data_IF_304775572934
#
_entry.id   IF_304775572934
#
_cell.length_a   1.000
_cell.length_b   1.000
_cell.length_c   1.000
_cell.angle_alpha   90.00
_cell.angle_beta   90.00
_cell.angle_gamma   90.00
#
_symmetry.space_group_name_H-M   'P 1'
#
loop_
_entity.id
_entity.type
_entity.pdbx_description
1 polymer ?
#
# COMPACT_ATOMS: atom_id res chain seq x y z
N UNK A 1 -1.31 -37.38 16.86
CA UNK A 1 -2.08 -35.91 16.36
C UNK A 1 -3.57 -36.83 16.94
N UNK A 2 -4.61 -35.88 17.96
CA UNK A 2 -5.53 -36.45 18.21
C UNK A 2 -6.23 -36.56 17.05
N UNK A 3 -7.33 -37.60 17.06
CA UNK A 3 -8.31 -38.14 16.29
C UNK A 3 -9.62 -36.81 16.33
N UNK A 4 -9.70 -36.20 17.32
CA UNK A 4 -10.64 -35.23 16.93
C UNK A 4 -10.34 -34.09 16.30
N UNK A 5 -8.78 -33.83 16.07
CA UNK A 5 -8.34 -32.62 15.12
C UNK A 5 -8.51 -33.25 13.88
N UNK A 6 -8.16 -34.29 13.58
CA UNK A 6 -8.71 -35.61 12.45
C UNK A 6 -9.83 -35.22 11.71
N UNK A 7 -10.76 -35.92 12.54
CA UNK A 7 -13.07 -35.86 12.50
C UNK A 7 -13.02 -34.43 12.04
N UNK A 8 -12.23 -33.49 13.12
CA UNK A 8 -12.68 -31.46 12.74
C UNK A 8 -12.29 -31.35 11.41
N UNK A 9 -11.02 -31.66 11.01
CA UNK A 9 -10.94 -31.05 9.36
C UNK A 9 -12.08 -32.16 8.57
N UNK A 10 -12.00 -33.51 8.79
CA UNK A 10 -12.99 -33.82 8.14
C UNK A 10 -13.92 -33.36 7.67
N UNK A 11 -14.93 -32.98 9.11
CA UNK A 11 -16.03 -32.43 9.00
C UNK A 11 -16.06 -30.89 7.93
N UNK A 12 -15.06 -30.22 8.12
CA UNK A 12 -15.35 -29.04 7.14
C UNK A 12 -14.99 -29.45 6.03
N UNK A 13 -14.38 -30.19 5.92
CA UNK A 13 -14.05 -30.56 4.13
C UNK A 13 -15.23 -30.79 3.25
N UNK A 14 -16.46 -32.01 4.52
CA UNK A 14 -17.81 -32.23 4.33
C UNK A 14 -18.68 -31.76 3.99
N UNK A 15 -18.29 -30.76 5.11
CA UNK A 15 -19.30 -29.02 5.46
C UNK A 15 -19.50 -28.80 3.49
N UNK A 16 -18.50 -28.08 3.71
CA UNK A 16 -17.93 -27.63 2.13
C UNK A 16 -18.33 -28.09 0.81
N UNK A 17 -17.88 -29.28 0.86
CA UNK A 17 -18.44 -30.32 -0.32
C UNK A 17 -19.84 -30.39 -0.47
N UNK A 18 -20.59 -30.50 0.58
CA UNK A 18 -22.24 -30.37 1.30
C UNK A 18 -22.49 -28.99 0.01
N UNK A 19 -21.82 -27.70 0.93
CA UNK A 19 -22.63 -26.37 0.17
C UNK A 19 -22.02 -26.24 -0.90
N UNK A 20 -20.81 -26.67 -0.98
CA UNK A 20 -21.28 -26.32 -3.42
C UNK A 20 -21.67 -27.44 -3.81
N UNK A 21 -22.98 -28.28 -3.33
CA UNK A 21 -23.73 -29.44 -4.29
C UNK A 21 -22.83 -30.71 -4.33
N UNK A 22 -21.02 -31.03 -4.36
CA UNK A 22 -20.68 -31.69 -4.67
C UNK A 22 -20.84 -32.98 -4.39
N UNK A 23 -21.32 -33.21 -3.39
CA UNK A 23 -22.29 -34.68 -2.55
C UNK A 23 -23.90 -35.34 -3.18
N UNK A 24 -24.46 -34.01 -4.13
CA UNK A 24 -25.97 -34.50 -4.02
C UNK A 24 -25.82 -35.02 -5.41
N UNK A 25 -26.66 -35.95 -6.29
CA UNK A 25 -26.87 -37.25 -7.18
C UNK A 25 -27.03 -36.76 -8.13
N UNK A 26 -27.44 -35.18 -8.53
CA UNK A 26 -27.63 -34.68 -9.72
C UNK A 26 -26.69 -33.46 -9.52
N UNK A 27 -25.62 -34.06 -9.29
CA UNK A 27 -24.31 -32.72 -9.59
C UNK A 27 -23.55 -33.00 -10.73
N UNK A 28 -23.78 -31.43 -11.72
CA UNK A 28 -23.28 -31.60 -13.26
C UNK A 28 -21.58 -30.28 -12.93
N UNK A 29 -20.76 -31.02 -13.58
CA UNK A 29 -19.24 -30.10 -13.13
C UNK A 29 -19.46 -28.73 -14.17
N UNK A 30 -20.22 -28.76 -15.23
CA UNK A 30 -20.39 -27.83 -15.98
C UNK A 30 -21.58 -26.60 -14.84
N UNK A 31 -20.62 -25.44 -15.08
CA UNK A 31 -20.95 -24.30 -14.21
C UNK A 31 -22.42 -23.58 -15.28
N UNK A 32 -23.61 -23.42 -14.36
CA UNK A 32 -24.67 -22.72 -15.07
C UNK A 32 -24.08 -21.76 -16.00
N UNK A 33 -23.45 -20.47 -16.15
CA UNK A 33 -23.18 -19.83 -16.73
C UNK A 33 -22.39 -20.25 -18.23
N UNK A 34 -22.18 -21.70 -18.32
CA UNK A 34 -21.57 -22.28 -19.71
C UNK A 34 -22.67 -22.91 -20.17
N UNK A 35 -23.91 -23.32 -19.40
CA UNK A 35 -25.46 -24.07 -19.92
C UNK A 35 -25.81 -22.97 -21.19
N UNK A 36 -26.54 -24.17 -22.10
CA UNK A 36 -27.22 -23.39 -23.36
C UNK A 36 -25.96 -22.54 -23.92
N UNK A 37 -24.70 -22.60 -23.89
CA UNK A 37 -23.74 -22.11 -25.23
C UNK A 37 -23.73 -20.68 -24.12
N UNK A 38 -23.76 -20.02 -23.32
CA UNK A 38 -23.46 -18.97 -22.87
C UNK A 38 -21.77 -19.03 -22.75
N UNK A 39 -21.29 -17.58 -22.93
CA UNK A 39 -20.11 -17.08 -22.78
C UNK A 39 -19.89 -16.24 -21.52
N UNK A 40 -18.65 -16.65 -21.34
CA UNK A 40 -18.27 -16.26 -20.11
C UNK A 40 -17.56 -14.98 -20.41
N UNK A 41 -18.17 -14.07 -20.10
CA UNK A 41 -17.13 -12.26 -19.97
C UNK A 41 -16.55 -11.96 -18.49
N UNK A 42 -15.21 -12.28 -18.42
CA UNK A 42 -14.23 -12.55 -17.73
C UNK A 42 -13.88 -11.33 -17.16
N UNK A 43 -14.40 -9.55 -18.17
CA UNK A 43 -14.27 -8.47 -18.14
C UNK A 43 -15.47 -7.78 -18.08
N UNK A 44 -16.26 -7.59 -17.03
CA UNK A 44 -18.00 -7.37 -17.38
C UNK A 44 -17.49 -5.84 -16.66
N UNK A 45 -18.18 -4.92 -17.19
CA UNK A 45 -18.48 -3.49 -17.04
C UNK A 45 -18.11 -3.16 -15.43
N UNK A 46 -19.11 -3.60 -14.27
CA UNK A 46 -19.15 -3.98 -12.84
C UNK A 46 -18.07 -4.29 -12.36
N UNK A 47 -17.05 -5.10 -12.91
CA UNK A 47 -15.54 -5.59 -12.52
C UNK A 47 -14.59 -4.43 -12.65
N UNK A 48 -14.87 -3.91 -14.04
CA UNK A 48 -14.01 -2.97 -14.45
C UNK A 48 -14.04 -1.60 -13.13
N UNK A 49 -14.77 -1.41 -13.12
CA UNK A 49 -16.13 -0.49 -12.14
C UNK A 49 -15.08 -0.35 -10.81
N UNK A 50 -15.15 -2.12 -10.03
CA UNK A 50 -14.45 -2.14 -8.85
C UNK A 50 -13.01 -2.07 -8.45
N UNK A 51 -12.20 -3.08 -9.80
CA UNK A 51 -10.81 -2.28 -10.18
C UNK A 51 -10.41 -1.33 -10.29
N UNK A 52 -11.20 -0.55 -10.74
CA UNK A 52 -11.07 1.35 -10.81
C UNK A 52 -11.27 1.68 -9.66
N UNK A 53 -12.04 1.57 -8.76
CA UNK A 53 -12.01 1.42 -7.08
C UNK A 53 -10.92 1.42 -6.23
N UNK A 54 -10.81 -0.06 -6.79
CA UNK A 54 -9.24 -0.18 -6.15
C UNK A 54 -8.13 0.54 -6.50
N UNK A 55 -7.64 0.50 -7.78
CA UNK A 55 -6.93 1.28 -8.13
C UNK A 55 -6.78 2.58 -7.97
N UNK A 56 -8.17 3.21 -7.63
CA UNK A 56 -7.99 4.78 -7.16
C UNK A 56 -7.91 4.59 -5.75
N UNK A 57 -8.33 4.11 -5.34
CA UNK A 57 -8.07 3.81 -3.61
C UNK A 57 -6.34 3.54 -3.44
N UNK A 58 -5.96 2.62 -3.84
CA UNK A 58 -4.12 2.02 -3.64
C UNK A 58 -3.14 2.93 -3.95
N UNK A 59 -3.23 4.24 -4.80
CA UNK A 59 -2.34 5.08 -5.04
C UNK A 59 -1.89 6.55 -3.99
N UNK A 60 -0.80 6.01 -3.81
CA UNK A 60 0.10 6.76 -2.37
C UNK A 60 0.81 7.79 -3.32
N UNK A 61 0.35 9.02 -2.54
CA UNK A 61 1.05 10.58 -2.85
C UNK A 61 2.33 10.21 -1.30
N UNK A 62 3.18 9.87 -1.63
CA UNK A 62 4.57 10.26 -0.59
C UNK A 62 5.24 11.27 -0.50
N UNK A 63 5.08 11.76 -1.41
CA UNK A 63 5.69 13.66 -1.50
C UNK A 63 5.22 14.61 -2.47
N UNK A 64 4.45 15.93 -1.74
CA UNK A 64 4.69 16.61 -2.51
C UNK A 64 4.90 18.02 -2.27
N UNK A 65 6.66 18.51 -2.69
CA UNK A 65 7.50 19.55 -1.82
C UNK A 65 6.94 20.82 -2.33
N UNK A 66 7.07 20.37 -3.63
CA UNK A 66 7.03 21.90 -5.10
C UNK A 66 5.43 22.57 -4.49
N UNK A 67 4.01 21.34 -3.71
CA UNK A 67 2.97 21.80 -4.25
C UNK A 67 2.41 22.02 -5.77
N UNK A 68 3.37 21.09 -6.43
CA UNK A 68 2.97 21.05 -7.95
C UNK A 68 1.97 20.00 -8.47
N UNK A 69 1.44 19.12 -7.19
CA UNK A 69 0.14 18.51 -7.63
C UNK A 69 -1.10 18.96 -6.66
N UNK A 70 -2.28 18.68 -7.69
CA UNK A 70 -2.43 18.25 -8.52
C UNK A 70 -2.07 19.06 -9.99
N UNK A 71 -1.73 18.66 -11.10
CA UNK A 71 -1.05 19.64 -12.04
C UNK A 71 -2.45 20.25 -12.81
N UNK A 72 -1.92 21.49 -13.10
CA UNK A 72 -2.80 23.10 -13.43
C UNK A 72 -2.78 22.98 -14.94
N UNK A 73 -3.14 21.96 -15.60
CA UNK A 73 -3.37 22.10 -17.01
C UNK A 73 -1.88 22.68 -17.70
N UNK A 74 -0.57 21.71 -17.36
CA UNK A 74 0.54 21.86 -18.05
C UNK A 74 0.85 22.54 -19.77
N UNK A 75 0.88 23.69 -20.18
CA UNK A 75 1.15 23.58 -21.31
C UNK A 75 2.09 22.53 -22.10
N UNK A 76 3.09 22.22 -21.74
CA UNK A 76 4.21 21.40 -22.20
C UNK A 76 4.83 20.53 -20.79
N UNK A 77 3.99 19.06 -21.25
CA UNK A 77 4.26 18.23 -20.08
C UNK A 77 5.39 16.77 -20.90
N UNK A 78 6.51 16.42 -20.06
CA UNK A 78 7.35 15.59 -21.10
C UNK A 78 7.15 14.09 -20.03
N UNK A 79 6.66 13.02 -20.55
CA UNK A 79 6.64 11.72 -20.12
C UNK A 79 8.10 11.07 -20.47
N UNK A 80 8.38 11.05 -19.08
CA UNK A 80 10.12 10.15 -19.18
C UNK A 80 9.97 8.92 -18.52
N UNK A 81 10.94 7.50 -19.32
CA UNK A 81 11.04 6.56 -18.55
C UNK A 81 10.58 5.52 -18.98
N UNK A 82 11.09 4.05 -18.64
CA UNK A 82 10.91 3.06 -19.53
C UNK A 82 9.17 2.42 -19.10
N UNK A 83 8.54 2.95 -17.86
CA UNK A 83 7.45 2.14 -17.71
C UNK A 83 6.04 2.65 -18.21
N UNK A 84 6.61 4.25 -18.78
CA UNK A 84 5.67 5.34 -18.95
C UNK A 84 4.81 4.51 -20.17
N UNK A 85 5.08 3.83 -21.09
CA UNK A 85 4.25 3.22 -22.42
C UNK A 85 4.67 1.31 -22.59
N UNK A 86 4.58 1.06 -21.27
CA UNK A 86 5.06 -0.24 -21.07
C UNK A 86 3.47 -0.73 -19.93
N UNK A 87 2.61 -1.76 -20.55
CA UNK A 87 1.08 -2.07 -20.19
C UNK A 87 1.59 -2.85 -19.15
N UNK A 88 2.98 -3.97 -19.36
CA UNK A 88 3.28 -4.95 -18.49
C UNK A 88 3.78 -4.25 -17.40
N UNK A 89 4.52 -3.22 -17.25
CA UNK A 89 4.50 -2.12 -15.99
C UNK A 89 3.47 -1.88 -14.90
N UNK A 90 2.38 -2.26 -15.51
CA UNK A 90 0.84 -2.19 -14.88
C UNK A 90 0.35 -3.37 -13.82
N UNK A 91 1.03 -4.87 -13.88
CA UNK A 91 0.80 -5.96 -13.84
C UNK A 91 1.78 -6.68 -13.09
N UNK A 92 0.93 -7.36 -12.04
CA UNK A 92 1.87 -8.34 -11.24
C UNK A 92 2.15 -9.99 -11.69
N UNK A 93 2.76 -10.46 -11.35
CA UNK A 93 3.50 -11.87 -12.20
C UNK A 93 2.88 -12.71 -12.52
N UNK A 94 1.76 -12.68 -11.61
CA UNK A 94 0.74 -14.13 -11.72
C UNK A 94 -0.56 -13.15 -12.37
N UNK A 95 -0.71 -11.73 -12.90
CA UNK A 95 -1.75 -11.54 -13.98
C UNK A 95 -1.20 -11.93 -15.42
N UNK A 96 -2.57 -12.45 -16.18
CA UNK A 96 -2.61 -13.24 -16.92
C UNK A 96 -1.83 -12.36 -18.32
N UNK A 97 -1.78 -11.47 -18.51
CA UNK A 97 -0.60 -10.77 -19.26
C UNK A 97 0.79 -11.65 -19.32
N UNK A 98 0.99 -10.85 -17.91
CA UNK A 98 2.89 -11.26 -17.36
C UNK A 98 2.78 -12.93 -17.60
N UNK A 99 2.19 -14.22 -17.07
CA UNK A 99 2.42 -15.23 -16.71
C UNK A 99 1.81 -15.56 -17.19
N UNK A 100 1.20 -16.09 -18.42
CA UNK A 100 0.57 -16.52 -19.76
C UNK A 100 1.25 -15.92 -21.13
N UNK A 101 0.36 -14.38 -21.03
CA UNK A 101 0.73 -13.87 -22.15
C UNK A 101 1.67 -13.11 -22.74
N UNK A 102 3.15 -13.56 -22.62
CA UNK A 102 3.90 -13.34 -22.54
C UNK A 102 5.38 -14.55 -23.42
N UNK A 103 4.24 -15.92 -22.79
CA UNK A 103 4.89 -17.06 -23.63
C UNK A 103 3.88 -17.28 -24.68
N UNK A 104 3.07 -16.64 -25.32
CA UNK A 104 2.33 -16.54 -26.26
C UNK A 104 1.34 -14.77 -26.87
N UNK A 105 2.88 -14.52 -27.42
CA UNK A 105 2.78 -13.04 -27.90
C UNK A 105 1.95 -12.91 -29.35
N UNK A 106 1.61 -14.24 -30.06
CA UNK A 106 0.37 -14.32 -31.10
C UNK A 106 -1.23 -14.01 -30.72
N UNK A 107 -1.48 -14.11 -28.92
CA UNK A 107 -3.04 -14.09 -28.47
C UNK A 107 -2.76 -12.98 -27.54
N UNK A 108 -4.25 -12.71 -28.24
CA UNK A 108 -4.66 -11.56 -27.64
C UNK A 108 -5.30 -11.39 -26.40
N UNK A 109 -4.84 -10.24 -25.47
CA UNK A 109 -5.13 -10.44 -23.88
C UNK A 109 -6.48 -10.73 -24.00
N UNK A 110 -7.70 -10.35 -24.57
CA UNK A 110 -8.95 -10.00 -24.41
C UNK A 110 -9.20 -8.83 -23.46
N UNK A 111 -8.32 -8.05 -23.01
CA UNK A 111 -8.90 -6.64 -22.04
C UNK A 111 -8.77 -5.69 -22.77
N UNK A 112 -8.40 -4.54 -22.99
CA UNK A 112 -8.30 -3.47 -22.76
C UNK A 112 -7.07 -2.99 -21.89
N UNK A 113 -6.18 -2.56 -22.29
CA UNK A 113 -5.06 -2.32 -20.80
C UNK A 113 -4.29 -0.81 -21.86
N UNK A 114 -4.59 0.46 -21.37
CA UNK A 114 -4.01 2.08 -21.96
C UNK A 114 -2.59 1.16 -21.26
N UNK A 115 -1.88 2.01 -21.41
CA UNK A 115 -0.66 2.60 -21.06
C UNK A 115 -0.68 3.54 -19.77
N UNK A 116 0.66 4.15 -18.52
CA UNK A 116 0.28 5.26 -18.40
C UNK A 116 0.61 6.84 -19.06
N UNK A 117 1.22 6.40 -20.33
CA UNK A 117 1.19 7.54 -21.42
C UNK A 117 -0.18 8.02 -22.08
N UNK A 118 -0.91 6.81 -22.38
CA UNK A 118 -2.02 6.89 -22.97
C UNK A 118 -2.79 7.54 -22.15
N UNK A 119 -3.27 7.14 -21.03
CA UNK A 119 -3.85 7.74 -19.83
C UNK A 119 -3.83 9.26 -19.20
N UNK A 120 -1.89 9.57 -19.48
CA UNK A 120 -1.69 11.19 -19.49
C UNK A 120 -2.16 11.65 -20.55
N UNK A 121 -2.32 11.39 -22.02
CA UNK A 121 -2.82 11.99 -23.09
C UNK A 121 -4.12 12.29 -22.72
N UNK A 122 -4.84 11.28 -22.67
CA UNK A 122 -6.41 11.08 -22.03
C UNK A 122 -6.87 12.38 -20.74
N UNK A 123 -5.95 12.22 -19.83
CA UNK A 123 -6.65 13.18 -18.75
C UNK A 123 -6.34 14.88 -18.53
N UNK A 124 -4.92 14.97 -19.74
CA UNK A 124 -4.23 16.08 -20.31
C UNK A 124 -4.21 16.83 -21.96
N UNK A 125 -5.63 16.54 -22.29
CA UNK A 125 -5.83 16.90 -23.55
C UNK A 125 -5.42 17.98 -24.07
N UNK A 126 -4.94 19.26 -23.76
CA UNK A 126 -4.36 20.60 -23.66
C UNK A 126 -2.78 20.81 -23.67
N UNK A 127 -2.09 19.56 -23.29
CA UNK A 127 -0.88 19.10 -22.84
C UNK A 127 -0.04 19.45 -24.36
N UNK A 128 0.83 19.66 -24.62
CA UNK A 128 1.90 19.01 -25.45
C UNK A 128 2.40 18.11 -24.73
N UNK A 129 2.46 17.14 -25.16
CA UNK A 129 3.05 15.99 -24.25
C UNK A 129 4.44 15.37 -25.33
N UNK A 130 5.54 15.05 -24.73
CA UNK A 130 6.85 14.66 -25.54
C UNK A 130 7.21 13.51 -24.30
N UNK A 131 7.61 12.84 -25.26
CA UNK A 131 8.02 11.26 -24.80
C UNK A 131 9.24 11.06 -25.24
N UNK A 132 10.13 10.46 -23.41
CA UNK A 132 11.86 9.84 -24.27
C UNK A 132 11.70 8.60 -22.92
N UNK A 133 11.82 7.56 -23.58
CA UNK A 133 12.32 6.08 -22.87
C UNK A 133 13.14 6.19 -21.95
N UNK A 134 14.37 7.14 -22.22
CA UNK A 134 15.40 6.97 -21.73
C UNK A 134 16.39 5.76 -21.10
N UNK A 135 15.92 5.08 -20.36
CA UNK A 135 16.61 3.53 -20.41
C UNK A 135 15.54 2.66 -20.39
N UNK A 136 16.39 1.35 -20.50
CA UNK A 136 15.59 -0.05 -20.45
C UNK A 136 14.91 -0.19 -18.90
N UNK A 137 14.27 -1.23 -18.68
CA UNK A 137 14.26 -1.26 -17.30
C UNK A 137 15.07 -2.15 -16.48
N UNK A 138 15.94 -3.20 -17.11
CA UNK A 138 16.90 -4.09 -16.91
C UNK A 138 17.97 -4.02 -17.27
N UNK A 139 18.57 -3.60 -18.05
CA UNK A 139 19.76 -3.79 -18.44
C UNK A 139 20.20 -2.27 -18.08
N UNK A 140 21.99 -1.74 -17.87
CA UNK A 140 22.55 -1.19 -17.96
C UNK A 140 22.75 0.09 -18.96
N UNK A 141 21.55 0.33 -19.96
CA UNK A 141 21.79 1.46 -21.28
C UNK A 141 21.57 2.53 -20.62
N UNK A 142 22.87 3.43 -20.79
CA UNK A 142 22.54 4.99 -20.76
C UNK A 142 22.24 5.51 -21.73
N UNK A 143 22.25 5.25 -23.34
CA UNK A 143 22.64 5.51 -24.35
C UNK A 143 21.34 6.79 -24.39
N UNK A 144 19.98 6.44 -23.95
CA UNK A 144 18.63 7.06 -24.08
C UNK A 144 19.02 8.24 -23.40
N UNK A 145 19.31 8.74 -22.26
CA UNK A 145 19.54 9.11 -21.12
C UNK A 145 19.56 11.20 -21.80
N UNK A 146 20.30 11.06 -22.44
CA UNK A 146 21.07 12.53 -23.51
C UNK A 146 18.96 12.92 -24.18
N UNK A 147 18.86 12.33 -24.95
CA UNK A 147 17.22 12.21 -25.44
C UNK A 147 16.57 13.02 -24.07
N UNK A 148 16.30 12.10 -23.09
CA UNK A 148 15.57 12.08 -22.24
C UNK A 148 15.58 13.37 -21.64
N UNK A 149 16.57 14.03 -21.42
CA UNK A 149 17.06 15.37 -20.65
C UNK A 149 17.06 16.46 -21.72
N UNK A 150 17.04 16.53 -23.26
CA UNK A 150 16.62 16.94 -23.82
C UNK A 150 15.08 17.49 -23.49
N UNK A 151 14.43 16.28 -23.72
CA UNK A 151 13.09 16.46 -23.81
C UNK A 151 12.30 16.77 -22.51
N UNK A 152 12.70 16.51 -21.37
CA UNK A 152 12.73 17.12 -20.15
C UNK A 152 12.95 18.91 -19.78
N UNK A 153 14.08 19.06 -20.76
CA UNK A 153 14.38 20.72 -21.06
C UNK A 153 13.33 21.57 -21.66
N UNK A 154 12.72 20.92 -22.42
CA UNK A 154 11.81 21.64 -22.93
C UNK A 154 10.24 22.14 -22.60
N UNK A 155 10.21 20.93 -21.54
CA UNK A 155 9.27 20.75 -21.01
C UNK A 155 8.91 21.95 -19.80
N UNK A 156 7.61 21.68 -19.05
CA UNK A 156 7.54 22.92 -18.03
C UNK A 156 7.52 21.73 -16.46
N UNK A 157 6.93 20.59 -16.84
CA UNK A 157 7.13 19.92 -15.86
C UNK A 157 7.36 18.05 -16.20
N UNK A 158 8.49 17.74 -15.67
CA UNK A 158 8.64 16.28 -15.83
C UNK A 158 7.43 14.89 -15.13
N UNK A 159 7.22 14.18 -15.72
CA UNK A 159 6.69 12.57 -15.02
C UNK A 159 7.83 11.80 -15.48
N UNK A 160 8.32 11.42 -14.79
CA UNK A 160 9.52 10.11 -14.63
C UNK A 160 8.73 9.04 -14.00
N UNK A 161 8.62 7.87 -15.38
CA UNK A 161 8.09 6.95 -14.64
C UNK A 161 8.75 5.82 -14.73
N UNK A 162 9.24 5.64 -13.74
CA UNK A 162 9.93 4.21 -13.55
C UNK A 162 9.33 3.30 -12.45
N UNK A 163 9.82 2.32 -12.66
CA UNK A 163 9.72 0.82 -12.22
C UNK A 163 10.45 -0.66 -12.44
N UNK A 164 9.28 -1.62 -12.09
CA UNK A 164 9.90 -3.04 -12.94
C UNK A 164 8.69 -3.70 -13.54
N UNK A 165 9.48 -4.68 -14.62
CA UNK A 165 9.11 -5.25 -15.26
C UNK A 165 8.63 -6.90 -14.29
N UNK A 166 7.45 -7.22 -13.94
CA UNK A 166 6.96 -8.20 -13.02
C UNK A 166 7.39 -9.49 -13.77
N UNK A 167 7.93 -10.71 -13.25
CA UNK A 167 8.32 -11.76 -14.34
C UNK A 167 7.99 -12.77 -13.22
N UNK A 168 8.54 -14.06 -13.86
CA UNK A 168 8.60 -15.24 -13.46
C UNK A 168 9.75 -16.25 -13.85
N UNK A 169 10.11 -16.57 -12.57
CA UNK A 169 11.56 -17.45 -13.16
C UNK A 169 12.68 -16.60 -13.42
N UNK A 170 13.33 -15.81 -12.89
CA UNK A 170 13.99 -14.78 -12.78
C UNK A 170 14.10 -13.77 -14.62
N UNK A 171 12.50 -14.15 -15.04
CA UNK A 171 12.83 -13.13 -16.02
C UNK A 171 12.05 -11.74 -16.20
N UNK A 172 12.54 -10.91 -15.18
CA UNK A 172 11.92 -9.98 -14.48
C UNK A 172 12.64 -8.96 -13.65
N UNK A 173 12.64 -8.19 -13.10
CA UNK A 173 12.85 -7.11 -12.06
C UNK A 173 12.13 -7.31 -10.67
N UNK A 174 10.69 -8.04 -10.90
CA UNK A 174 10.16 -8.55 -9.66
C UNK A 174 8.96 -9.62 -9.60
N UNK A 175 8.74 -10.51 -8.88
CA UNK A 175 7.84 -11.08 -8.82
C UNK A 175 8.52 -12.91 -8.42
N UNK A 176 8.01 -13.76 -8.55
CA UNK A 176 8.60 -15.23 -8.30
C UNK A 176 9.75 -15.54 -8.61
N UNK A 177 10.75 -15.54 -8.17
CA UNK A 177 12.21 -15.93 -8.74
C UNK A 177 12.82 -14.90 -8.90
N UNK A 178 12.25 -13.59 -9.20
CA UNK A 178 13.25 -12.48 -9.55
C UNK A 178 13.48 -11.79 -8.07
N UNK A 179 14.59 -12.52 -7.32
CA UNK A 179 14.54 -11.97 -6.49
C UNK A 179 16.29 -10.15 -6.48
N UNK A 180 16.27 -9.45 -5.47
CA UNK A 180 17.22 -8.60 -5.38
C UNK A 180 18.11 -8.34 -4.40
N UNK A 181 19.32 -7.94 -4.37
CA UNK A 181 20.11 -8.16 -3.59
C UNK A 181 19.99 -6.88 -2.65
N UNK A 182 19.46 -5.68 -3.06
CA UNK A 182 19.36 -4.86 -2.46
C UNK A 182 17.98 -3.93 -3.02
N UNK A 183 17.80 -2.92 -2.68
CA UNK A 183 16.37 -1.31 -2.64
C UNK A 183 16.96 -0.45 -3.87
N UNK A 184 17.96 -1.02 -4.62
CA UNK A 184 18.01 0.29 -5.68
C UNK A 184 16.95 -0.18 -6.93
N UNK A 185 16.62 1.24 -7.55
CA UNK A 185 16.03 1.02 -8.60
C UNK A 185 16.94 0.34 -9.77
N UNK A 186 15.88 -0.90 -10.81
CA UNK A 186 17.15 -1.63 -11.60
C UNK A 186 17.76 -0.47 -12.68
N UNK A 187 18.39 -1.55 -13.35
CA UNK A 187 19.29 -0.94 -14.51
C UNK A 187 19.56 0.19 -14.24
N UNK A 188 19.82 1.20 -15.24
CA UNK A 188 19.89 2.96 -14.83
C UNK A 188 19.39 3.37 -14.91
N UNK A 189 17.85 3.18 -14.24
CA UNK A 189 16.63 4.03 -13.96
C UNK A 189 17.45 5.21 -12.87
N UNK A 190 17.85 5.34 -11.35
CA UNK A 190 18.41 5.55 -10.82
C UNK A 190 19.36 6.83 -11.28
N UNK A 191 20.05 6.78 -12.49
CA UNK A 191 21.22 7.52 -13.31
C UNK A 191 20.45 8.38 -13.96
N UNK A 192 19.14 8.20 -14.39
CA UNK A 192 18.18 8.90 -15.62
C UNK A 192 17.71 9.62 -14.57
N UNK A 193 17.38 9.50 -13.32
CA UNK A 193 16.26 10.36 -12.66
C UNK A 193 17.02 11.38 -11.57
N UNK A 194 18.65 11.30 -11.75
CA UNK A 194 19.43 12.20 -11.19
C UNK A 194 20.03 13.17 -12.24
N UNK A 195 19.81 12.56 -13.43
CA UNK A 195 19.74 13.46 -14.88
C UNK A 195 18.47 14.44 -15.14
N UNK A 196 17.06 14.24 -14.77
CA UNK A 196 16.09 14.62 -15.17
C UNK A 196 16.15 15.23 -13.94
N UNK A 197 16.25 15.55 -12.56
CA UNK A 197 16.88 16.03 -11.65
C UNK A 197 17.19 17.87 -11.83
N UNK A 198 18.88 16.98 -12.25
CA UNK A 198 19.47 18.22 -12.68
C UNK A 198 18.99 19.06 -13.77
N UNK A 199 17.83 18.71 -14.78
CA UNK A 199 17.37 20.04 -15.20
C UNK A 199 16.73 21.24 -14.74
N UNK A 200 16.93 21.00 -13.64
CA UNK A 200 15.91 21.79 -12.85
C UNK A 200 15.00 22.23 -12.88
N UNK A 201 13.62 21.12 -13.83
CA UNK A 201 12.50 21.59 -13.60
C UNK A 201 11.74 20.70 -12.55
N UNK A 202 10.57 20.96 -12.36
CA UNK A 202 10.00 20.26 -11.37
C UNK A 202 9.55 18.67 -11.94
N UNK A 203 10.46 17.89 -11.36
CA UNK A 203 9.80 16.45 -11.67
C UNK A 203 9.31 15.53 -11.05
N UNK A 204 8.28 15.16 -10.92
CA UNK A 204 7.14 14.23 -10.44
C UNK A 204 7.66 12.78 -11.03
N UNK A 205 7.95 12.09 -9.60
CA UNK A 205 8.31 10.96 -9.67
C UNK A 205 7.31 9.58 -10.02
N UNK A 206 6.78 9.00 -10.99
CA UNK A 206 5.58 7.78 -10.42
C UNK A 206 6.86 6.40 -10.61
N UNK A 207 5.81 5.77 -9.54
CA UNK A 207 7.17 4.47 -9.46
C UNK A 207 5.52 3.58 -9.24
N UNK A 208 5.97 2.36 -10.56
CA UNK A 208 5.16 1.22 -10.98
C UNK A 208 6.05 -0.11 -10.18
N UNK A 209 6.06 -0.13 -9.28
CA UNK A 209 7.46 -0.86 -8.64
C UNK A 209 6.42 -2.24 -8.01
N UNK A 210 7.33 -3.47 -7.76
CA UNK A 210 6.66 -4.62 -6.93
C UNK A 210 7.99 -4.49 -5.45
N UNK A 211 8.27 -3.23 -5.57
CA UNK A 211 9.37 -3.81 -4.19
C UNK A 211 9.02 -1.80 -3.61
N UNK A 212 9.03 -1.79 -2.47
CA UNK A 212 9.66 -0.24 -2.12
C UNK A 212 11.13 0.03 -2.06
N UNK A 213 11.59 0.90 -3.39
CA UNK A 213 12.90 1.15 -3.67
C UNK A 213 13.39 2.16 -2.98
N UNK A 214 14.60 2.63 -2.43
CA UNK A 214 15.01 3.81 -1.26
C UNK A 214 15.34 4.10 -2.60
N UNK A 215 14.95 5.81 -2.69
CA UNK A 215 15.57 6.53 -3.63
C UNK A 215 16.56 7.36 -3.21
N UNK A 216 16.96 7.53 -2.03
CA UNK A 216 18.04 8.04 -1.45
C UNK A 216 18.04 8.94 -1.30
N UNK A 217 18.97 10.55 -1.75
CA UNK A 217 18.79 12.14 -2.38
C UNK A 217 17.58 12.02 -2.81
N UNK A 218 17.05 11.22 -4.07
CA UNK A 218 16.49 11.70 -4.65
C UNK A 218 15.20 11.94 -3.89
N UNK A 219 14.88 11.67 -3.14
CA UNK A 219 13.67 11.79 -2.28
C UNK A 219 13.63 13.16 -1.63
N UNK A 220 14.88 14.40 -1.30
CA UNK A 220 14.32 15.41 -1.09
C UNK A 220 14.55 16.66 -2.23
N UNK A 221 15.00 16.09 -3.45
CA UNK A 221 14.96 16.72 -5.29
C UNK A 221 13.48 16.42 -5.55
N UNK A 222 12.77 15.83 -5.72
CA UNK A 222 11.88 15.37 -6.25
C UNK A 222 10.89 16.59 -5.85
N UNK A 223 9.66 16.91 -7.05
CA UNK A 223 9.02 18.39 -6.75
C UNK A 223 7.56 17.19 -5.55
N UNK A 224 7.42 15.99 -6.75
CA UNK A 224 6.55 15.36 -5.60
C UNK A 224 6.85 14.06 -6.48
N UNK A 225 6.13 12.94 -5.34
CA UNK A 225 6.48 11.18 -5.49
C UNK A 225 5.09 10.22 -5.44
N UNK A 226 4.91 10.05 -6.47
CA UNK A 226 3.68 8.99 -6.29
C UNK A 226 4.06 7.32 -6.44
N UNK A 227 3.29 6.70 -5.49
CA UNK A 227 3.80 5.27 -5.48
C UNK A 227 2.51 4.28 -6.08
N UNK A 228 2.04 3.54 -6.98
CA UNK A 228 1.47 3.35 -7.27
C UNK A 228 1.61 1.55 -7.24
N UNK A 229 2.68 0.58 -7.08
CA UNK A 229 2.79 -0.32 -6.99
C UNK A 229 2.47 -0.95 -8.03
N UNK A 230 2.11 -2.32 -8.84
CA UNK A 230 1.18 -2.88 -9.78
C UNK A 230 0.06 -2.19 -9.70
N UNK A 231 -0.79 -1.61 -10.19
CA UNK A 231 -2.41 -1.28 -9.76
C UNK A 231 -3.25 -1.62 -10.72
N UNK A 232 -3.00 -2.92 -11.66
CA UNK A 232 -4.05 -3.77 -12.46
C UNK A 232 -4.30 -2.84 -13.97
N UNK A 233 -5.31 -3.39 -14.41
CA UNK A 233 -5.70 -2.79 -15.67
C UNK A 233 -6.17 -1.37 -15.74
N UNK A 234 -6.98 -0.93 -14.20
CA UNK A 234 -7.61 0.47 -13.92
C UNK A 234 -6.55 1.35 -14.12
N UNK A 235 -5.19 0.63 -13.62
CA UNK A 235 -3.72 1.46 -13.13
C UNK A 235 -3.56 2.70 -13.46
N UNK A 236 -3.16 2.91 -15.08
CA UNK A 236 -3.39 3.68 -15.78
C UNK A 236 -4.14 4.93 -15.68
N UNK A 237 -5.56 4.79 -15.34
CA UNK A 237 -6.27 6.14 -15.29
C UNK A 237 -6.46 6.42 -13.70
N UNK A 238 -6.16 5.67 -12.98
CA UNK A 238 -6.08 5.86 -11.38
C UNK A 238 -4.93 6.83 -11.32
N UNK A 239 -3.64 6.60 -11.89
CA UNK A 239 -2.47 7.28 -11.37
C UNK A 239 -2.53 8.67 -11.97
N UNK A 240 -3.31 8.63 -13.49
CA UNK A 240 -3.07 9.69 -14.30
C UNK A 240 -4.67 10.67 -13.97
N UNK A 241 -5.42 10.68 -12.83
CA UNK A 241 -6.32 10.80 -12.21
C UNK A 241 -5.79 11.24 -10.84
N UNK A 242 -5.28 11.07 -10.23
CA UNK A 242 -4.24 11.18 -9.36
C UNK A 242 -3.46 12.86 -9.52
N UNK A 243 -2.53 12.18 -10.84
CA UNK A 243 -1.77 13.39 -11.36
C UNK A 243 -2.81 14.46 -11.57
N UNK A 244 -4.21 14.39 -12.37
CA UNK A 244 -4.71 16.06 -12.74
C UNK A 244 -5.48 16.36 -11.53
N UNK A 245 -5.70 15.67 -10.08
CA UNK A 245 -6.40 15.92 -9.04
C UNK A 245 -8.08 15.39 -9.38
N UNK A 246 -8.43 14.56 -10.66
CA UNK A 246 -9.42 14.13 -10.33
C UNK A 246 -9.90 12.63 -9.54
N UNK A 247 -8.44 12.20 -9.27
CA UNK A 247 -8.33 11.18 -8.03
C UNK A 247 -8.35 11.98 -6.45
N UNK A 248 -8.21 12.37 -5.26
CA UNK A 248 -7.86 12.18 -4.81
C UNK A 248 -7.09 12.03 -3.34
N UNK A 249 -6.06 11.44 -3.53
CA UNK A 249 -5.41 10.02 -2.91
C UNK A 249 -5.17 9.66 -1.55
N UNK A 250 -6.03 8.72 -1.87
CA UNK A 250 -5.82 7.85 -0.11
C UNK A 250 -5.41 7.16 -0.03
N UNK A 251 -4.42 6.34 -1.09
CA UNK A 251 -3.63 5.11 -0.44
C UNK A 251 -2.19 5.38 0.98
N UNK A 252 -2.17 4.28 1.09
CA UNK A 252 -1.09 4.35 2.75
C UNK A 252 -0.50 3.19 2.45
N UNK A 253 1.19 3.21 2.44
CA UNK A 253 1.84 2.38 2.74
C UNK A 253 2.03 1.14 3.28
N UNK A 254 1.84 -0.38 2.77
CA UNK A 254 1.77 -1.17 3.40
C UNK A 254 2.76 -1.83 3.65
N UNK A 255 4.53 -0.92 3.93
CA UNK A 255 5.59 -1.34 4.04
C UNK A 255 6.00 0.25 3.68
N UNK A 256 7.59 0.49 4.91
CA UNK A 256 8.15 1.23 5.00
C UNK A 256 9.07 1.73 3.84
N UNK A 257 9.45 2.71 3.59
CA UNK A 257 10.46 2.67 2.37
C UNK A 257 11.69 3.17 3.25
N UNK A 258 13.09 2.52 3.04
CA UNK A 258 14.30 2.69 3.20
C UNK A 258 14.93 3.94 2.92
N UNK A 259 15.44 4.50 3.28
CA UNK A 259 16.11 5.81 2.97
C UNK A 259 17.33 5.24 1.86
N UNK A 260 17.84 4.36 2.34
CA UNK A 260 19.06 4.50 1.65
C UNK A 260 19.31 2.77 0.69
N UNK A 261 19.49 2.02 -0.28
CA UNK A 261 19.15 0.65 -0.41
C UNK A 261 19.50 -0.43 0.15
N UNK A 262 20.80 -0.28 0.82
CA UNK A 262 21.13 -1.05 2.01
C UNK A 262 20.34 -0.97 3.50
N UNK A 263 19.47 0.02 3.26
CA UNK A 263 18.48 0.37 4.91
C UNK A 263 18.10 -1.20 5.49
N UNK A 264 18.27 -1.46 6.50
CA UNK A 264 17.82 -2.56 7.63
C UNK A 264 17.66 -1.46 9.08
N UNK A 265 17.07 -1.86 9.88
CA UNK A 265 15.22 -3.35 9.29
C UNK A 265 14.63 -2.42 7.93
N UNK A 266 14.49 -3.09 6.77
CA UNK A 266 13.11 -2.44 6.59
C UNK A 266 12.00 -2.84 6.76
N UNK A 267 11.73 -2.66 8.05
CA UNK A 267 10.38 -3.24 8.70
C UNK A 267 10.26 -2.29 10.00
N UNK A 268 8.69 -1.60 9.86
CA UNK A 268 8.68 -0.89 11.20
C UNK A 268 8.15 -1.70 12.14
N UNK A 269 8.20 -3.44 12.30
CA UNK A 269 7.86 -3.82 13.86
C UNK A 269 9.73 -4.38 13.94
N UNK A 270 10.44 -3.48 14.45
CA UNK A 270 11.35 -4.05 15.11
C UNK A 270 11.53 -3.58 16.39
N UNK A 271 11.93 -4.68 16.92
CA UNK A 271 12.60 -4.09 18.68
C UNK A 271 13.59 -2.74 18.48
N UNK A 272 13.36 -2.30 20.06
CA UNK A 272 13.76 -0.86 20.62
C UNK A 272 15.38 -0.80 19.81
N UNK A 273 15.84 -1.76 19.77
CA UNK A 273 17.30 -1.87 19.28
C UNK A 273 17.36 -1.32 17.87
N UNK A 274 16.44 -1.67 17.15
CA UNK A 274 16.22 -1.18 15.78
C UNK A 274 16.05 -0.03 15.43
N UNK A 275 15.76 0.84 16.53
CA UNK A 275 15.85 2.41 16.06
C UNK A 275 17.32 3.00 16.02
N UNK A 276 16.97 4.06 15.26
CA UNK A 276 18.47 4.69 15.46
C UNK A 276 18.56 5.42 16.87
N UNK A 277 20.19 5.24 17.07
CA UNK A 277 20.63 5.57 18.26
C UNK A 277 21.93 6.04 18.42
N UNK A 278 22.47 6.44 19.46
CA UNK A 278 24.07 7.51 19.11
C UNK A 278 25.38 6.80 19.32
N UNK A 279 24.89 5.36 19.32
CA UNK A 279 25.89 3.87 19.35
C UNK A 279 26.09 3.50 17.97
N UNK A 280 24.86 3.54 17.21
CA UNK A 280 25.20 2.96 15.76
C UNK A 280 25.23 4.32 14.73
N UNK A 281 26.60 3.52 14.12
CA UNK A 281 26.55 5.49 12.32
C UNK A 281 25.27 4.72 11.98
N UNK A 282 24.56 4.15 12.02
CA UNK A 282 23.36 3.68 10.75
C UNK A 282 22.14 4.29 11.11
N UNK A 283 21.73 4.88 10.25
CA UNK A 283 20.40 5.27 10.70
C UNK A 283 19.12 4.83 10.15
N UNK A 284 18.38 3.66 10.52
CA UNK A 284 17.21 3.20 10.25
C UNK A 284 16.24 3.93 9.97
N UNK A 285 16.40 5.00 10.43
CA UNK A 285 14.86 5.96 9.89
C UNK A 285 14.74 5.80 8.65
N UNK A 286 13.40 5.20 8.14
CA UNK A 286 12.75 5.45 6.73
C UNK A 286 12.32 6.82 6.51
N UNK A 287 12.62 6.75 4.93
CA UNK A 287 12.27 7.88 4.03
C UNK A 287 10.97 8.03 4.18
N UNK A 288 9.74 7.18 3.72
CA UNK A 288 8.77 7.00 4.05
C UNK A 288 8.07 6.10 4.93
N UNK A 289 7.66 6.31 6.25
CA UNK A 289 7.32 5.05 7.34
C UNK A 289 6.40 4.29 6.63
N UNK A 290 5.93 3.59 7.31
CA UNK A 290 4.70 2.59 7.07
C UNK A 290 3.34 3.16 7.65
N UNK A 291 2.18 2.85 7.04
CA UNK A 291 1.05 3.83 6.61
C UNK A 291 1.12 5.01 6.27
N UNK A 292 2.22 5.68 5.40
CA UNK A 292 2.55 6.53 4.92
C UNK A 292 1.71 6.97 4.25
N UNK A 293 1.43 8.38 3.48
CA UNK A 293 0.50 8.65 2.45
C UNK A 293 -0.47 9.72 2.64
N UNK A 294 -0.18 11.12 1.67
CA UNK A 294 -0.71 12.36 1.79
C UNK A 294 -1.94 12.70 0.97
N UNK A 295 -2.59 13.45 1.00
CA UNK A 295 -4.25 13.87 0.11
C UNK A 295 -3.80 15.01 -0.21
N UNK A 296 -4.74 15.62 -1.04
CA UNK A 296 -5.20 17.38 -1.39
C UNK A 296 -5.72 17.47 -0.24
N UNK A 297 -6.05 17.24 0.33
CA UNK A 297 -6.97 18.09 1.49
C UNK A 297 -6.16 17.59 3.23
N UNK A 298 -6.74 18.41 4.05
CA UNK A 298 -5.99 18.11 5.37
C UNK A 298 -6.84 17.57 6.10
N UNK A 299 -6.55 17.01 7.52
CA UNK A 299 -7.34 16.22 8.43
C UNK A 299 -6.71 16.77 10.19
N UNK A 300 -7.69 17.07 10.95
CA UNK A 300 -7.59 16.87 12.29
C UNK A 300 -8.46 16.15 12.78
N UNK A 301 -7.86 15.47 13.89
CA UNK A 301 -8.25 14.61 14.75
C UNK A 301 -8.28 14.76 16.37
N UNK A 302 -9.29 14.58 16.78
CA UNK A 302 -9.12 15.26 18.65
C UNK A 302 -10.04 14.51 18.92
N UNK A 303 -10.73 14.49 20.25
CA UNK A 303 -11.56 14.17 21.45
C UNK A 303 -11.32 12.39 21.27
N UNK A 304 -9.76 12.21 21.72
CA UNK A 304 -9.93 10.49 22.03
C UNK A 304 -10.27 10.27 22.83
N UNK A 305 -10.87 9.09 22.96
CA UNK A 305 -11.93 8.07 24.17
C UNK A 305 -11.65 7.14 24.25
N UNK A 306 -11.49 6.65 25.27
CA UNK A 306 -11.19 4.90 25.92
C UNK A 306 -12.36 4.95 26.74
N UNK A 307 -13.50 3.71 25.95
CA UNK A 307 -14.25 3.05 26.85
C UNK A 307 -13.75 1.76 26.99
N UNK A 308 -14.08 1.31 28.56
CA UNK A 308 -13.83 -0.38 28.99
C UNK A 308 -12.71 -0.64 29.61
N UNK A 309 -12.14 0.56 29.99
CA UNK A 309 -10.91 0.13 30.87
C UNK A 309 -10.78 2.04 32.05
N UNK A 310 -11.84 1.44 33.22
CA UNK A 310 -11.54 2.31 34.33
C UNK A 310 -10.57 2.50 34.35
N UNK A 311 -10.17 3.93 35.00
CA UNK A 311 -8.82 4.77 35.76
C UNK A 311 -7.81 3.99 34.90
N UNK A 312 -8.05 3.45 33.48
CA UNK A 312 -6.94 2.96 32.76
C UNK A 312 -6.65 1.59 32.52
N UNK A 313 -7.27 0.70 33.54
CA UNK A 313 -7.07 -0.83 33.60
C UNK A 313 -8.16 -1.54 32.58
N UNK A 314 -7.26 -2.31 31.64
CA UNK A 314 -8.01 -3.20 31.06
C UNK A 314 -7.91 -4.47 31.27
N UNK A 315 -8.98 -5.36 31.37
CA UNK A 315 -8.62 -6.95 31.72
C UNK A 315 -7.95 -7.29 31.10
N UNK A 316 -6.67 -8.81 31.09
CA UNK A 316 -6.64 -9.29 29.83
C UNK A 316 -7.50 -10.37 29.09
N UNK A 317 -8.87 -10.25 29.60
CA UNK A 317 -9.67 -11.19 28.77
C UNK A 317 -10.78 -10.14 28.35
N UNK A 318 -10.30 -8.90 28.50
CA UNK A 318 -11.71 -7.88 28.03
C UNK A 318 -11.15 -7.00 26.51
N UNK A 319 -12.14 -6.17 26.45
CA UNK A 319 -12.28 -5.61 25.76
C UNK A 319 -12.22 -3.68 26.08
N UNK A 320 -12.12 -3.13 25.30
CA UNK A 320 -11.76 -1.63 25.27
C UNK A 320 -12.26 -0.97 24.06
N UNK A 321 -13.10 -0.06 24.08
CA UNK A 321 -13.40 0.72 22.65
C UNK A 321 -12.78 2.11 22.60
N UNK A 322 -11.33 2.08 21.74
CA UNK A 322 -11.08 3.49 21.40
C UNK A 322 -11.68 4.08 20.33
N UNK A 323 -11.58 5.39 20.47
CA UNK A 323 -12.64 6.56 19.16
C UNK A 323 -11.71 7.80 19.56
N UNK A 324 -11.99 8.62 18.56
CA UNK A 324 -11.59 9.64 17.45
C UNK A 324 -12.64 10.19 17.01
N UNK A 325 -12.65 11.70 16.89
CA UNK A 325 -13.08 12.85 15.99
C UNK A 325 -12.07 12.67 14.70
N UNK A 326 -12.27 12.35 13.62
CA UNK A 326 -11.84 12.75 12.46
C UNK A 326 -12.49 13.91 11.69
N UNK A 327 -12.34 14.87 10.92
CA UNK A 327 -12.49 16.24 10.50
C UNK A 327 -11.60 16.36 9.44
N UNK A 328 -12.51 16.32 8.24
CA UNK A 328 -12.04 17.44 7.24
C UNK A 328 -11.76 18.74 6.90
N UNK A 329 -10.38 19.40 7.53
CA UNK A 329 -10.22 20.84 8.09
C UNK A 329 -9.97 21.45 6.13
N UNK A 330 -10.02 20.63 4.80
CA UNK A 330 -9.71 21.59 3.56
C UNK A 330 -11.14 21.58 2.99
N UNK A 331 -10.69 22.14 1.65
CA UNK A 331 -11.59 23.32 1.10
C UNK A 331 -12.55 21.66 -0.06
N UNK A 332 -11.82 20.28 0.10
CA UNK A 332 -11.71 19.32 -1.15
C UNK A 332 -12.77 17.90 0.02
N UNK A 333 -13.51 17.57 -0.80
CA UNK A 333 -13.60 16.04 -0.23
C UNK A 333 -12.63 14.85 -0.39
N UNK A 334 -12.14 14.63 0.22
CA UNK A 334 -10.96 13.50 0.40
C UNK A 334 -11.89 12.09 1.28
N UNK A 335 -10.08 11.09 2.04
CA UNK A 335 -10.53 10.25 2.52
C UNK A 335 -9.03 10.08 3.31
N UNK A 336 -9.31 9.87 5.11
CA UNK A 336 -7.96 10.03 5.58
C UNK A 336 -8.05 8.16 6.15
N UNK A 337 -6.88 7.72 6.48
CA UNK A 337 -6.77 6.19 7.25
C UNK A 337 -6.47 6.78 8.31
N UNK A 338 -7.59 6.66 9.45
CA UNK A 338 -7.03 5.96 10.89
C UNK A 338 -6.48 4.97 11.41
N UNK A 339 -5.35 5.29 11.98
CA UNK A 339 -4.27 3.50 12.16
C UNK A 339 -4.11 3.47 13.75
N UNK A 340 -4.93 2.45 14.48
CA UNK A 340 -4.41 2.19 15.69
C UNK A 340 -3.72 1.44 16.50
N UNK A 341 -2.66 1.50 17.27
CA UNK A 341 -1.37 1.08 17.09
C UNK A 341 -1.13 0.71 18.42
N UNK A 342 -0.77 -0.31 19.04
CA UNK A 342 -0.65 -0.96 19.84
C UNK A 342 1.02 -1.44 20.79
N UNK A 343 1.60 -0.30 21.69
CA UNK A 343 3.04 -0.60 22.15
C UNK A 343 3.05 -1.09 23.33
N UNK A 344 4.12 -2.14 23.78
CA UNK A 344 3.97 -2.94 24.80
C UNK A 344 5.49 -2.61 25.00
N UNK A 345 6.16 -1.98 26.16
CA UNK A 345 7.40 -1.52 26.23
C UNK A 345 8.10 -2.29 26.95
N UNK A 346 7.09 -3.18 28.35
CA UNK A 346 7.89 -4.22 28.94
C UNK A 346 7.30 -5.36 28.98
N UNK A 347 7.60 -6.32 27.95
CA UNK A 347 7.22 -7.65 27.93
C UNK A 347 8.18 -8.81 28.45
N UNK A 348 7.93 -9.87 28.78
CA UNK A 348 8.72 -11.23 29.00
C UNK A 348 9.68 -11.40 27.87
N UNK A 349 9.55 -11.58 26.49
CA UNK A 349 10.29 -11.33 25.25
C UNK A 349 10.24 -10.23 24.43
N UNK A 350 11.10 -9.70 22.95
CA UNK A 350 10.98 -8.45 22.88
C UNK A 350 9.79 -8.06 21.75
N UNK A 351 9.24 -7.10 22.27
CA UNK A 351 8.06 -6.69 21.04
C UNK A 351 8.61 -5.45 20.00
N UNK A 352 7.97 -5.72 18.94
CA UNK A 352 8.22 -4.47 18.20
C UNK A 352 8.01 -3.06 19.45
N UNK A 353 8.06 -2.04 18.45
CA UNK A 353 8.12 -0.30 19.48
C UNK A 353 6.81 -0.22 19.26
N UNK A 354 6.05 -0.84 17.94
CA UNK A 354 4.94 -0.59 17.92
C UNK A 354 4.45 -1.62 16.57
N UNK A 355 2.68 -1.78 16.64
CA UNK A 355 1.87 -3.06 15.82
C UNK A 355 0.96 -2.46 15.63
N UNK A 356 0.37 -2.30 14.26
CA UNK A 356 -0.54 -1.42 13.72
C UNK A 356 -1.69 -3.05 13.97
N UNK A 357 -2.80 -2.71 15.09
CA UNK A 357 -4.16 -3.96 15.93
C UNK A 357 -5.23 -3.59 15.05
N UNK A 358 -5.19 -2.13 14.02
CA UNK A 358 -6.93 -1.78 13.54
C UNK A 358 -6.56 -0.44 12.41
N UNK A 359 -7.25 -0.59 11.75
CA UNK A 359 -7.55 0.41 10.49
C UNK A 359 -9.12 0.70 9.82
N UNK A 360 -8.93 2.40 9.93
CA UNK A 360 -10.62 2.59 9.23
C UNK A 360 -10.09 3.39 8.22
N UNK A 361 -10.78 3.54 7.13
CA UNK A 361 -10.58 4.28 5.99
C UNK A 361 -12.09 5.52 6.30
N UNK A 362 -11.81 6.60 6.05
CA UNK A 362 -13.06 7.83 6.37
C UNK A 362 -12.84 8.45 5.41
N UNK A 363 -14.51 8.44 4.71
CA UNK A 363 -14.38 9.46 3.83
C UNK A 363 -14.83 10.44 4.16
N UNK A 364 -14.88 11.90 3.87
CA UNK A 364 -15.45 13.19 4.45
C UNK A 364 -15.26 14.17 3.07
N UNK A 365 -16.96 14.56 3.44
CA UNK A 365 -16.59 16.08 2.56
C UNK A 365 -16.03 17.27 2.91
N UNK A 366 -15.88 18.23 2.14
CA UNK A 366 -15.10 19.34 3.14
C UNK A 366 -15.93 20.02 4.19
N UNK A 367 -14.97 20.29 5.38
CA UNK A 367 -15.60 20.81 6.26
C UNK A 367 -15.99 19.32 7.12
N UNK A 368 -16.75 18.41 6.97
CA UNK A 368 -17.06 17.18 7.69
C UNK A 368 -16.49 16.54 8.69
N UNK A 369 -17.44 15.95 9.57
CA UNK A 369 -16.28 15.08 10.53
C UNK A 369 -17.41 14.03 10.82
N UNK A 370 -16.57 12.74 11.16
CA UNK A 370 -16.95 11.49 11.53
C UNK A 370 -16.16 11.48 13.07
N UNK A 371 -17.21 10.33 13.56
CA UNK A 371 -16.17 9.57 14.89
C UNK A 371 -16.08 8.05 14.40
N UNK A 372 -14.62 7.57 14.84
CA UNK A 372 -14.10 6.23 14.35
C UNK A 372 -14.02 5.73 15.53
N UNK A 373 -14.60 4.57 15.81
CA UNK A 373 -14.43 3.53 16.93
C UNK A 373 -13.68 2.15 16.55
N UNK A 374 -12.81 2.13 17.47
CA UNK A 374 -12.45 0.32 17.41
C UNK A 374 -12.72 -0.17 18.57
N UNK A 375 -13.18 -1.09 18.30
CA UNK A 375 -13.64 -2.40 19.42
C UNK A 375 -12.47 -3.15 19.51
N UNK A 376 -11.46 -2.85 20.83
CA UNK A 376 -10.18 -4.37 20.69
C UNK A 376 -10.13 -4.78 21.82
N UNK A 377 -9.96 -6.37 21.58
CA UNK A 377 -10.19 -7.42 22.66
C UNK A 377 -8.31 -7.31 22.66
N UNK A 378 -8.31 -7.92 24.21
CA UNK A 378 -6.90 -8.27 24.73
C UNK A 378 -6.06 -8.83 24.41
N UNK A 379 -6.88 -9.93 23.13
CA UNK A 379 -6.32 -11.21 22.37
C UNK A 379 -4.94 -10.09 21.62
N UNK A 380 -5.56 -9.31 21.34
CA UNK A 380 -4.90 -7.97 20.19
C UNK A 380 -3.33 -8.07 20.38
N UNK A 381 -3.01 -7.88 21.94
CA UNK A 381 -2.27 -8.02 22.24
C UNK A 381 -1.55 -9.28 22.42
N UNK A 382 -1.82 -10.16 22.25
CA UNK A 382 -0.81 -11.52 22.54
C UNK A 382 0.29 -11.61 21.68
N UNK A 383 1.40 -12.39 22.39
CA UNK A 383 2.57 -12.83 21.62
C UNK A 383 3.06 -14.31 21.94
N UNK A 384 4.10 -14.78 21.40
CA UNK A 384 4.19 -16.07 21.76
C UNK A 384 5.70 -15.75 22.71
N UNK A 385 5.15 -16.36 23.65
CA UNK A 385 6.33 -16.33 25.58
C UNK A 385 7.88 -17.32 24.81
N UNK A 386 8.28 -17.41 25.44
CA UNK A 386 9.74 -18.36 25.43
C UNK A 386 9.67 -20.05 25.47
N UNK A 387 7.89 -19.97 26.29
CA UNK A 387 7.67 -21.89 26.35
C UNK A 387 6.87 -21.77 24.93
N UNK A 388 6.99 -20.89 24.17
CA UNK A 388 6.19 -21.17 22.84
C UNK A 388 4.66 -21.42 22.98
N UNK A 389 4.02 -21.21 23.59
CA UNK A 389 2.90 -20.45 24.12
C UNK A 389 2.26 -18.71 23.69
N UNK A 390 1.48 -18.75 23.40
CA UNK A 390 0.91 -17.56 23.19
C UNK A 390 0.11 -17.04 24.36
N UNK A 391 0.27 -15.94 24.79
CA UNK A 391 0.09 -15.34 26.02
C UNK A 391 -0.29 -13.73 25.95
N UNK A 392 -1.76 -13.24 26.60
CA UNK A 392 -2.09 -11.46 26.93
C UNK A 392 -1.03 -11.92 28.58
N UNK A 393 -0.05 -10.87 28.48
CA UNK A 393 0.64 -10.68 29.82
C UNK A 393 0.49 -9.25 30.50
N UNK A 394 0.64 -9.31 31.53
CA UNK A 394 -0.15 -8.01 32.52
C UNK A 394 0.78 -7.29 32.60
N UNK A 395 0.02 -6.26 32.44
CA UNK A 395 1.57 -4.73 32.31
C UNK A 395 0.98 -3.38 31.38
N UNK A 396 2.30 -2.26 31.35
CA UNK A 396 1.61 -1.32 31.10
C UNK A 396 1.27 -1.35 29.18
N UNK A 397 0.43 -0.97 28.70
CA UNK A 397 0.42 -0.79 27.23
C UNK A 397 0.26 0.33 27.46
N UNK A 398 0.42 1.12 25.63
CA UNK A 398 0.10 2.54 25.10
C UNK A 398 -0.85 1.59 23.71
N UNK A 399 -1.91 2.57 23.79
CA UNK A 399 -2.86 2.55 22.26
C UNK A 399 -2.25 4.26 21.42
N UNK A 400 -2.32 4.03 20.24
CA UNK A 400 -1.91 5.28 19.67
C UNK A 400 -2.91 5.03 18.28
N UNK A 401 -3.21 6.44 18.35
CA UNK A 401 -3.81 6.78 16.65
C UNK A 401 -3.25 7.92 16.13
N UNK A 402 -2.51 6.80 14.89
CA UNK A 402 -1.53 7.57 14.31
C UNK A 402 -2.06 7.84 12.41
N UNK A 403 -1.87 8.73 11.93
CA UNK A 403 -1.78 8.91 10.20
C UNK A 403 -0.65 7.42 9.35
N UNK A 404 0.54 7.56 10.80
CA UNK A 404 1.55 6.26 10.12
C UNK A 404 2.38 5.69 11.25
N UNK A 405 3.29 5.19 11.25
CA UNK A 405 3.91 4.48 12.38
C UNK A 405 4.93 5.64 12.95
N UNK A 406 5.16 6.68 12.48
CA UNK A 406 5.87 7.51 12.66
C UNK A 406 5.29 9.24 13.07
N UNK A 407 3.68 9.31 12.72
CA UNK A 407 2.72 10.53 12.79
C UNK A 407 1.83 9.77 13.49
N UNK A 408 2.13 9.83 15.11
CA UNK A 408 1.35 9.31 16.18
C UNK A 408 0.66 10.66 16.69
N UNK A 409 -0.47 10.64 16.73
CA UNK A 409 -1.58 12.06 17.11
C UNK A 409 -2.09 11.73 18.55
N UNK A 410 -2.64 11.47 18.79
CA UNK A 410 -3.52 11.17 19.87
C UNK A 410 -3.09 9.59 20.60
N UNK A 411 -2.78 9.49 22.09
CA UNK A 411 -1.94 8.39 22.56
C UNK A 411 -3.00 8.10 24.16
N UNK A 412 -3.32 6.74 24.26
CA UNK A 412 -3.71 6.72 25.69
C UNK A 412 -2.83 5.12 26.23
N UNK A 413 -2.38 5.82 27.40
CA UNK A 413 -1.32 4.80 28.38
C UNK A 413 -2.63 3.81 29.03
N UNK A 414 -2.55 2.66 29.01
CA UNK A 414 -3.60 1.71 29.63
C UNK A 414 -2.42 0.37 30.51
N UNK A 415 -3.02 0.04 31.14
CA UNK A 415 -2.28 -1.12 32.12
C UNK A 415 -3.13 -2.94 32.07
N UNK A 416 -3.07 -3.77 31.48
CA UNK A 416 -3.77 -4.51 31.41
C UNK A 416 -3.63 -5.49 32.73
N UNK A 417 -4.43 -5.98 33.21
CA UNK A 417 -4.65 -6.46 34.81
C UNK A 417 -5.38 -7.62 34.58
N UNK A 418 -4.93 -8.24 36.00
CA UNK A 418 -5.36 -10.07 36.06
C UNK A 418 -4.04 -10.76 35.95
N UNK A 419 -4.62 -11.71 35.67
CA UNK A 419 -3.41 -12.47 35.35
C UNK A 419 -3.23 -13.01 33.84
N UNK A 420 -1.75 -13.39 33.78
CA UNK A 420 -1.74 -13.56 32.26
C UNK A 420 -2.20 -14.81 31.66
N UNK A 421 -2.27 -14.51 30.41
CA UNK A 421 -3.73 -15.55 30.15
C UNK A 421 -3.35 -16.09 28.92
N UNK A 422 -3.18 -18.01 28.51
CA UNK A 422 -2.77 -18.62 27.52
C UNK A 422 -3.82 -18.26 26.62
N UNK A 423 -4.00 -18.09 25.52
CA UNK A 423 -4.60 -17.76 24.25
C UNK A 423 -4.35 -19.01 23.48
N UNK A 424 -5.48 -19.86 22.84
CA UNK A 424 -5.70 -20.65 21.74
C UNK A 424 -5.87 -20.04 20.45
N UNK A 425 -6.36 -20.77 19.71
CA UNK A 425 -6.76 -20.69 18.13
C UNK A 425 -8.07 -19.98 18.15
N UNK A 426 -8.93 -20.15 18.77
CA UNK A 426 -10.07 -19.40 18.97
C UNK A 426 -10.21 -17.79 19.61
N UNK A 427 -8.90 -17.17 19.56
CA UNK A 427 -8.27 -15.77 20.16
C UNK A 427 -9.06 -14.83 19.16
N UNK A 428 -9.83 -13.82 19.74
CA UNK A 428 -9.83 -12.60 18.50
C UNK A 428 -8.98 -12.06 17.93
N UNK A 429 -8.71 -12.33 16.65
CA UNK A 429 -7.67 -11.98 15.49
C UNK A 429 -8.20 -10.57 14.66
N UNK A 430 -9.28 -9.67 15.04
CA UNK A 430 -10.01 -8.47 14.38
C UNK A 430 -10.06 -7.33 15.37
N UNK A 431 -10.31 -6.20 14.61
CA UNK A 431 -10.56 -5.01 15.24
C UNK A 431 -11.82 -4.56 14.85
N UNK A 432 -13.16 -4.90 15.15
CA UNK A 432 -14.13 -4.18 14.58
C UNK A 432 -14.03 -2.78 14.62
N UNK A 433 -14.71 -2.10 13.33
CA UNK A 433 -14.80 -0.64 13.23
C UNK A 433 -15.65 -0.41 12.93
N UNK A 434 -16.27 1.20 14.03
CA UNK A 434 -17.64 1.83 13.42
C UNK A 434 -17.85 3.11 13.05
N UNK A 435 -18.00 3.79 12.27
CA UNK A 435 -17.88 5.08 11.34
C UNK A 435 -18.92 5.86 11.08
N UNK A 436 -19.01 6.53 12.60
CA UNK A 436 -20.58 7.82 12.86
C UNK A 436 -20.81 9.47 11.97
N UNK A 437 -21.16 9.46 11.34
CA UNK A 437 -21.04 11.13 11.15
C UNK A 437 -21.27 12.11 12.07
N UNK A 438 -20.72 12.69 12.01
CA UNK A 438 -20.97 14.22 13.30
C UNK A 438 -21.70 15.49 12.56
#
# INVERSE_FOLDING_TARGET
MPLELVDRALERVLLQKGELGLLDAGWDPEPEALRDGGELDFDPPHMRALARTLAERSVVLLADRAGVLPLQEPARLAVVGPAADEVLSLMGCYAFPNHVGVAHPDMELGIELPTLLDAVRSEFPGAQISTARGVPVQEVDRSGIAEAVRTATEADVVLAVLGDVAGLFGRGTSGEGCDADDLQLPGAQAELLDALLDTGKPVVVVLLTGRPYALGAVTDRAAAIVQAFFPGEEGAGAVAGVLSGRVNPSGRLPVQVARTPGGSPATYLHGALGAKSGISAADPTPAFPFGHGLSYTTFAWDDLQVDGAPDGAWATDGTVTVSCTVRNTGERAGADVVQLYLSDPVASVVRPVRQLVGFARVELAAGAAARVSFTLHADRTAFTGRDLRRVVESGDVVLALGASSEDLRLTAPLRLTGADRVVGADRVLTTPVETTAL
#
